data_IF_169638325101
#
_entry.id   IF_169638325101
#
_cell.length_a   1.000
_cell.length_b   1.000
_cell.length_c   1.000
_cell.angle_alpha   90.00
_cell.angle_beta   90.00
_cell.angle_gamma   90.00
#
_symmetry.space_group_name_H-M   'P 1'
#
loop_
_entity.id
_entity.type
_entity.pdbx_description
1 polymer ?
#
# COMPACT_ATOMS: atom_id res chain seq x y z
N UNK A 1 -16.11 -15.82 8.10
CA UNK A 1 -15.62 -16.90 7.75
C UNK A 1 -14.51 -16.56 6.85
N UNK A 2 -14.17 -15.74 5.45
CA UNK A 2 -13.80 -15.65 4.54
C UNK A 2 -12.12 -15.32 5.48
N UNK A 3 -11.97 -14.22 6.13
CA UNK A 3 -10.73 -14.00 6.84
C UNK A 3 -10.07 -14.83 7.42
N UNK A 4 -10.57 -16.08 8.06
CA UNK A 4 -10.10 -16.87 8.94
C UNK A 4 -9.91 -17.77 8.20
N UNK A 5 -10.18 -18.26 6.67
CA UNK A 5 -9.69 -19.26 6.00
C UNK A 5 -8.45 -18.70 5.26
N UNK A 6 -8.21 -17.41 5.14
CA UNK A 6 -7.16 -16.79 4.33
C UNK A 6 -6.00 -16.54 5.92
N UNK A 7 -6.71 -16.59 7.21
CA UNK A 7 -5.38 -16.42 7.91
C UNK A 7 -4.99 -17.96 7.98
N UNK A 8 -5.41 -18.93 8.00
CA UNK A 8 -5.05 -20.28 8.22
C UNK A 8 -4.05 -20.72 7.33
N UNK A 9 -4.63 -20.15 6.10
CA UNK A 9 -3.98 -20.63 5.02
C UNK A 9 -2.39 -20.15 5.02
N UNK A 10 -2.30 -18.54 5.25
CA UNK A 10 -0.68 -18.02 5.35
C UNK A 10 -0.36 -18.90 6.70
N UNK A 11 -0.85 -18.98 7.82
CA UNK A 11 -0.06 -19.81 8.71
C UNK A 11 0.35 -20.95 8.69
N UNK A 12 -0.75 -22.30 7.73
CA UNK A 12 -0.21 -23.18 6.90
C UNK A 12 0.87 -23.30 6.47
N UNK A 13 0.92 -22.10 5.26
CA UNK A 13 1.87 -21.84 4.25
C UNK A 13 3.66 -21.87 4.97
N UNK A 14 2.72 -21.16 5.57
CA UNK A 14 4.46 -20.46 6.63
C UNK A 14 5.07 -21.33 7.29
N UNK A 15 4.66 -22.28 7.68
CA UNK A 15 4.67 -23.63 8.43
C UNK A 15 5.48 -24.65 7.34
N UNK A 16 5.17 -25.00 6.25
CA UNK A 16 5.39 -25.58 5.12
C UNK A 16 7.02 -24.81 4.67
N UNK A 17 6.72 -23.49 4.47
CA UNK A 17 7.95 -22.95 4.01
C UNK A 17 8.96 -23.16 5.08
N UNK A 18 9.05 -23.43 6.13
CA UNK A 18 9.79 -23.14 7.47
C UNK A 18 10.56 -24.89 7.81
N UNK A 19 9.54 -25.66 7.16
CA UNK A 19 9.58 -26.98 7.23
C UNK A 19 10.68 -27.65 5.65
N UNK A 20 10.79 -26.94 4.45
CA UNK A 20 10.79 -27.35 3.44
C UNK A 20 12.52 -27.15 2.82
N UNK A 21 13.05 -28.26 2.78
CA UNK A 21 14.41 -27.85 2.44
C UNK A 21 14.99 -27.90 0.67
N UNK A 22 13.61 -28.27 0.09
CA UNK A 22 14.17 -28.79 -1.36
C UNK A 22 13.51 -27.29 -1.82
N UNK A 23 14.90 -26.59 -2.61
CA UNK A 23 14.97 -25.00 -2.94
C UNK A 23 13.76 -24.91 -4.23
N UNK A 24 13.58 -26.06 -4.76
CA UNK A 24 12.64 -25.54 -6.06
C UNK A 24 10.79 -25.62 -5.20
N UNK A 25 10.82 -26.61 -4.56
CA UNK A 25 9.40 -26.45 -3.74
C UNK A 25 9.18 -25.42 -2.54
N UNK A 26 10.73 -24.37 -1.82
CA UNK A 26 10.76 -23.28 -1.46
C UNK A 26 10.20 -22.42 -2.26
N UNK A 27 10.74 -22.21 -3.37
CA UNK A 27 10.30 -21.15 -4.44
C UNK A 27 8.70 -20.96 -4.37
N UNK A 28 7.99 -22.16 -4.53
CA UNK A 28 6.88 -22.37 -5.09
C UNK A 28 5.75 -22.14 -3.71
N UNK A 29 6.31 -22.19 -2.46
CA UNK A 29 5.76 -22.08 -1.37
C UNK A 29 6.03 -20.42 -0.69
N UNK A 30 6.93 -19.99 -1.02
CA UNK A 30 7.04 -18.70 -1.15
C UNK A 30 6.22 -17.71 -1.97
N UNK A 31 5.83 -18.16 -3.26
CA UNK A 31 4.95 -17.37 -4.38
C UNK A 31 3.37 -17.59 -3.92
N UNK A 32 3.39 -19.11 -3.41
CA UNK A 32 1.87 -19.14 -2.49
C UNK A 32 1.66 -18.43 -1.43
N UNK A 33 2.66 -18.34 -0.69
CA UNK A 33 2.84 -17.51 0.87
C UNK A 33 2.08 -16.04 0.42
N UNK A 34 3.05 -15.20 -0.86
CA UNK A 34 2.50 -13.92 -1.07
C UNK A 34 1.48 -14.02 -1.33
N UNK A 35 1.00 -14.64 -2.30
CA UNK A 35 -0.40 -14.92 -3.05
C UNK A 35 -1.44 -14.90 -1.55
N UNK A 36 -1.37 -15.66 -0.75
CA UNK A 36 -2.21 -15.66 0.62
C UNK A 36 -2.18 -14.66 1.65
N UNK A 37 -0.96 -13.72 1.65
CA UNK A 37 -0.36 -12.95 2.20
C UNK A 37 -1.84 -11.63 1.60
N UNK A 38 -1.24 -11.22 0.62
CA UNK A 38 -2.44 -10.61 -0.32
C UNK A 38 -3.51 -11.09 -0.28
N UNK A 39 -4.26 -11.75 -0.57
CA UNK A 39 -5.76 -12.19 -0.36
C UNK A 39 -6.28 -11.38 1.14
N UNK A 40 -5.89 -12.23 1.96
CA UNK A 40 -5.70 -11.83 3.48
C UNK A 40 -5.82 -10.04 3.17
N UNK A 41 -4.92 -9.46 3.34
CA UNK A 41 -5.01 -7.60 3.12
C UNK A 41 -5.85 -7.59 2.13
N UNK A 42 -6.40 -8.14 0.98
CA UNK A 42 -7.42 -7.17 0.59
C UNK A 42 -9.16 -7.88 1.17
N UNK A 43 -8.89 -9.03 2.12
CA UNK A 43 -10.01 -9.21 2.84
C UNK A 43 -10.29 -8.67 4.18
N UNK A 44 -8.91 -8.43 4.60
CA UNK A 44 -9.11 -7.23 5.62
C UNK A 44 -9.35 -5.97 5.40
N UNK A 45 -8.36 -5.28 4.58
CA UNK A 45 -8.66 -4.34 4.05
C UNK A 45 -10.29 -3.38 3.53
N UNK A 46 -10.88 -4.20 2.84
CA UNK A 46 -12.68 -4.71 2.55
C UNK A 46 -13.66 -4.85 3.72
N UNK A 47 -12.82 -5.26 5.09
CA UNK A 47 -13.91 -5.73 6.23
C UNK A 47 -13.74 -4.38 6.98
N UNK A 48 -12.21 -4.14 7.71
CA UNK A 48 -11.76 -3.60 8.19
C UNK A 48 -11.13 -2.01 8.14
N UNK A 49 -10.78 -1.81 7.13
CA UNK A 49 -9.99 -1.01 6.59
C UNK A 49 -8.96 -1.03 6.79
N UNK A 50 -7.75 0.03 7.63
CA UNK A 50 -6.71 0.05 8.23
C UNK A 50 -6.80 -0.20 10.22
N UNK A 51 -8.35 0.03 10.27
CA UNK A 51 -8.45 -0.12 11.72
C UNK A 51 -8.10 -1.27 12.86
N UNK A 52 -7.74 -1.88 13.74
CA UNK A 52 -7.77 -2.58 14.66
C UNK A 52 -9.09 -2.97 15.22
N UNK A 53 -9.71 -1.95 16.03
CA UNK A 53 -10.73 -2.14 16.65
C UNK A 53 -11.78 -1.18 16.43
N UNK A 54 -13.11 -1.12 16.78
CA UNK A 54 -14.53 -0.93 16.55
C UNK A 54 -14.62 0.35 18.04
N UNK A 55 -13.01 0.46 18.33
CA UNK A 55 -13.32 1.58 19.60
C UNK A 55 -12.53 2.58 18.50
N UNK A 56 -11.31 2.60 17.93
CA UNK A 56 -10.75 3.54 16.70
C UNK A 56 -11.86 4.15 15.75
N UNK A 57 -12.37 3.60 15.21
CA UNK A 57 -13.41 3.62 14.02
C UNK A 57 -14.49 4.17 14.82
N UNK A 58 -15.01 4.31 16.02
CA UNK A 58 -15.99 5.24 16.25
C UNK A 58 -15.08 6.40 17.22
N UNK A 59 -13.84 6.74 17.24
CA UNK A 59 -12.93 8.00 17.89
C UNK A 59 -13.19 8.66 16.35
N UNK A 60 -12.82 8.17 15.59
CA UNK A 60 -12.80 8.71 13.91
C UNK A 60 -14.25 9.13 13.32
N UNK A 61 -14.89 8.61 13.89
CA UNK A 61 -16.49 8.91 13.30
C UNK A 61 -16.93 10.56 14.18
N UNK A 62 -16.04 10.80 15.40
CA UNK A 62 -16.88 11.94 16.06
C UNK A 62 -15.49 13.38 16.03
N UNK A 63 -14.58 13.27 14.90
CA UNK A 63 -13.84 14.00 14.12
C UNK A 63 -14.29 14.61 13.21
N UNK A 64 -13.27 15.87 13.31
CA UNK A 64 -13.80 17.09 12.25
C UNK A 64 -13.10 16.66 10.65
N UNK A 65 -13.82 16.03 9.87
CA UNK A 65 -12.81 15.52 8.47
C UNK A 65 -12.72 16.74 7.69
N UNK A 66 -13.84 17.51 7.59
CA UNK A 66 -14.21 18.57 6.56
C UNK A 66 -12.98 19.39 7.22
N UNK A 67 -12.66 20.56 8.62
CA UNK A 67 -12.00 21.30 8.40
C UNK A 67 -11.07 20.70 8.65
N UNK A 68 -10.07 19.54 8.67
CA UNK A 68 -9.26 18.90 8.39
C UNK A 68 -8.67 19.08 7.09
N UNK A 69 -9.63 18.39 6.13
CA UNK A 69 -9.41 18.67 4.61
C UNK A 69 -9.62 20.09 4.10
N UNK A 70 -10.07 21.19 4.68
CA UNK A 70 -9.65 22.37 4.63
C UNK A 70 -8.64 23.27 4.53
N UNK A 71 -8.04 22.35 5.62
CA UNK A 71 -6.56 23.32 6.25
C UNK A 71 -5.54 22.36 5.66
N UNK A 72 -5.67 21.64 5.58
CA UNK A 72 -4.20 20.36 4.71
C UNK A 72 -5.00 20.46 2.98
N UNK A 73 -5.54 21.35 2.46
CA UNK A 73 -5.87 21.06 0.93
C UNK A 73 -4.82 21.83 0.15
N UNK A 74 -4.28 23.07 0.21
CA UNK A 74 -3.29 23.95 0.03
C UNK A 74 -2.30 23.55 0.08
N UNK A 75 -1.75 23.12 1.00
CA UNK A 75 -0.42 22.26 0.82
C UNK A 75 -0.13 20.93 0.34
N UNK A 76 -1.36 20.30 0.10
CA UNK A 76 -1.82 19.17 -0.72
C UNK A 76 -2.19 19.54 -1.99
N UNK A 77 -2.68 20.18 -2.52
CA UNK A 77 -2.53 20.43 -4.30
C UNK A 77 -1.10 21.31 -4.36
N UNK A 78 -0.64 22.44 -3.55
CA UNK A 78 0.66 23.14 -4.18
C UNK A 78 1.59 21.88 -4.13
N UNK A 79 1.85 20.62 -3.65
CA UNK A 79 3.16 19.96 -3.85
C UNK A 79 3.52 19.36 -4.65
N UNK A 80 4.80 19.58 -5.21
CA UNK A 80 5.75 19.15 -6.23
C UNK A 80 5.18 17.39 -6.02
N UNK A 81 5.36 16.84 -4.75
CA UNK A 81 5.82 15.45 -4.18
C UNK A 81 4.35 14.82 -4.11
N UNK A 82 4.32 13.57 -4.56
CA UNK A 82 2.94 12.65 -5.02
C UNK A 82 2.75 12.41 -3.42
N UNK A 83 1.13 12.70 -3.21
CA UNK A 83 0.40 12.26 -2.39
C UNK A 83 -0.88 12.23 -2.17
N UNK A 84 -1.53 10.94 -1.77
CA UNK A 84 -2.91 10.73 -1.74
C UNK A 84 -3.49 10.39 -0.22
N UNK A 85 -4.29 10.63 -0.07
CA UNK A 85 -5.45 10.92 1.32
C UNK A 85 -6.24 9.66 1.04
N UNK A 86 -6.32 8.89 1.88
CA UNK A 86 -6.91 7.95 2.45
C UNK A 86 -7.70 7.76 3.37
N UNK A 87 -8.92 7.61 3.52
CA UNK A 87 -9.82 7.08 4.96
C UNK A 87 -9.70 5.66 5.03
N UNK A 88 -9.02 5.92 6.37
CA UNK A 88 -8.67 4.11 6.75
C UNK A 88 -9.96 3.41 7.39
N UNK A 89 -11.05 3.78 6.98
CA UNK A 89 -11.99 3.23 7.49
C UNK A 89 -12.59 1.85 6.19
N UNK A 90 -12.99 0.96 6.55
CA UNK A 90 -13.23 -0.30 5.79
C UNK A 90 -13.62 0.14 4.31
N UNK A 91 -12.90 -0.81 3.53
CA UNK A 91 -12.47 -0.23 2.29
C UNK A 91 -11.42 0.58 1.77
N UNK A 92 -10.54 1.20 2.52
CA UNK A 92 -9.62 2.25 2.34
C UNK A 92 -9.66 2.77 1.29
N UNK A 93 -10.73 3.59 1.67
CA UNK A 93 -11.27 4.73 0.56
C UNK A 93 -10.25 5.76 -0.10
N UNK A 94 -9.93 5.64 -1.49
CA UNK A 94 -8.93 7.18 -1.87
C UNK A 94 -9.84 8.30 -1.75
N UNK A 95 -9.93 9.57 -0.95
CA UNK A 95 -10.17 10.65 -0.65
C UNK A 95 -9.91 11.53 -1.37
N UNK A 96 -8.69 11.87 -1.97
CA UNK A 96 -7.88 12.58 -2.61
C UNK A 96 -6.79 12.45 -3.09
N UNK A 97 -6.35 12.98 -4.60
CA UNK A 97 -4.56 12.95 -4.68
C UNK A 97 -4.40 14.01 -5.29
N UNK A 98 -3.23 14.34 -5.03
CA UNK A 98 -2.77 15.62 -5.90
C UNK A 98 -2.54 15.42 -7.25
N UNK A 99 -1.87 16.33 -7.97
CA UNK A 99 -2.03 16.76 -9.61
C UNK A 99 -0.24 15.28 -9.54
N UNK A 100 0.72 15.83 -8.82
CA UNK A 100 1.96 15.28 -8.82
C UNK A 100 1.61 13.66 -8.90
N UNK A 101 0.74 13.35 -7.67
CA UNK A 101 0.33 11.64 -7.80
C UNK A 101 -0.20 11.42 -9.05
N UNK A 102 -1.34 11.97 -9.30
CA UNK A 102 -1.82 11.75 -10.67
C UNK A 102 -0.89 11.49 -11.63
N UNK A 103 0.08 12.32 -11.99
CA UNK A 103 1.21 12.83 -12.81
C UNK A 103 1.90 11.10 -12.62
N UNK A 104 2.67 10.81 -10.99
CA UNK A 104 3.32 9.60 -11.52
C UNK A 104 2.94 8.43 -11.65
N UNK A 105 1.30 8.02 -11.25
CA UNK A 105 0.65 6.83 -11.25
C UNK A 105 -0.10 6.79 -12.54
N UNK A 106 0.39 7.81 -13.80
CA UNK A 106 -1.36 8.05 -14.89
C UNK A 106 -2.48 7.76 -14.35
N UNK A 107 -2.71 8.21 -13.29
CA UNK A 107 -4.37 8.24 -13.02
C UNK A 107 -5.11 9.45 -13.20
N UNK A 108 -6.05 9.74 -13.18
CA UNK A 108 -7.10 11.00 -13.00
C UNK A 108 -7.90 10.81 -11.49
N UNK A 109 -7.54 12.02 -10.93
CA UNK A 109 -8.37 12.23 -9.92
C UNK A 109 -9.75 11.83 -9.73
N UNK A 110 -10.59 12.42 -10.95
CA UNK A 110 -12.23 11.77 -11.33
C UNK A 110 -12.27 10.19 -11.03
N UNK A 111 -11.17 9.60 -11.10
CA UNK A 111 -10.84 8.01 -11.92
C UNK A 111 -11.09 7.38 -10.63
N UNK A 112 -10.16 7.41 -9.47
CA UNK A 112 -9.78 7.14 -8.55
C UNK A 112 -10.40 7.35 -7.35
N UNK A 113 -10.85 9.15 -7.10
CA UNK A 113 -11.64 9.47 -5.55
C UNK A 113 -12.81 8.52 -5.54
N UNK A 114 -12.89 7.93 -4.41
CA UNK A 114 -14.18 7.37 -3.64
C UNK A 114 -14.11 5.59 -4.12
N UNK A 115 -13.03 5.37 -4.80
CA UNK A 115 -12.70 4.00 -5.19
C UNK A 115 -11.98 3.42 -3.83
N UNK A 116 -11.53 2.46 -3.85
CA UNK A 116 -11.19 1.31 -2.66
C UNK A 116 -9.83 1.26 -3.72
N UNK A 117 -8.84 1.66 -2.64
CA UNK A 117 -7.40 1.66 -2.79
C UNK A 117 -6.57 0.10 -3.85
N UNK A 118 -6.96 -0.92 -3.28
CA UNK A 118 -6.48 -1.31 -4.01
C UNK A 118 -7.39 -2.08 -5.43
N UNK A 119 -8.29 -1.53 -5.53
CA UNK A 119 -9.26 -2.04 -7.02
C UNK A 119 -8.30 -1.00 -7.90
N UNK A 120 -7.77 0.07 -7.47
CA UNK A 120 -6.97 1.14 -8.50
C UNK A 120 -5.56 0.33 -8.25
N UNK A 121 -4.86 0.43 -7.45
CA UNK A 121 -3.64 -0.52 -7.65
C UNK A 121 -3.62 -1.49 -7.16
N UNK A 122 -3.71 -3.04 -7.83
CA UNK A 122 -3.80 -4.05 -7.90
C UNK A 122 -2.17 -4.68 -7.75
N UNK A 123 -1.54 -5.61 -7.30
CA UNK A 123 -0.75 -6.03 -7.84
C UNK A 123 -0.61 -6.49 -8.48
N UNK A 124 0.92 -6.56 -10.04
CA UNK A 124 0.36 -7.25 -11.12
C UNK A 124 0.21 -8.53 -11.24
N UNK A 125 -1.05 -8.76 -11.72
CA UNK A 125 -1.18 -10.59 -11.52
C UNK A 125 -0.24 -11.32 -12.51
N UNK A 126 0.62 -10.81 -13.22
CA UNK A 126 1.45 -11.73 -14.16
C UNK A 126 3.01 -11.82 -13.22
N UNK A 127 3.07 -11.26 -12.53
CA UNK A 127 4.38 -11.16 -11.09
C UNK A 127 4.04 -12.09 -9.70
N UNK A 128 4.31 -13.48 -9.84
CA UNK A 128 3.91 -14.31 -8.74
C UNK A 128 4.60 -14.11 -7.38
N UNK A 129 5.53 -13.21 -7.41
CA UNK A 129 5.82 -12.84 -6.20
C UNK A 129 5.56 -11.08 -6.04
N UNK A 130 4.73 -10.78 -6.55
CA UNK A 130 4.36 -9.40 -6.46
C UNK A 130 3.57 -9.33 -5.02
N UNK A 131 3.78 -7.92 -3.88
CA UNK A 131 3.85 -7.96 -2.51
C UNK A 131 3.59 -6.82 -2.08
N UNK A 132 3.31 -6.12 -2.93
CA UNK A 132 3.25 -4.38 -2.62
C UNK A 132 1.81 -4.28 -2.30
N UNK A 133 0.51 -5.14 -2.39
CA UNK A 133 -0.29 -4.64 -1.56
C UNK A 133 -0.44 -5.32 0.06
N UNK A 134 0.40 -6.35 0.05
CA UNK A 134 0.41 -6.77 1.39
C UNK A 134 1.36 -6.25 2.15
N UNK A 135 2.11 -5.45 1.96
CA UNK A 135 3.06 -4.82 2.16
C UNK A 135 3.14 -3.30 2.54
N UNK A 136 1.95 -2.74 1.39
CA UNK A 136 1.36 -1.38 1.65
C UNK A 136 0.38 -1.37 2.75
N UNK A 137 -0.90 -2.28 2.46
CA UNK A 137 -1.53 -2.55 4.04
C UNK A 137 -0.98 -2.88 5.42
N UNK A 138 0.00 -3.57 5.68
CA UNK A 138 0.65 -3.81 6.59
C UNK A 138 1.39 -2.17 7.07
N UNK A 139 1.81 -1.75 6.26
CA UNK A 139 2.21 -0.06 6.68
C UNK A 139 1.22 0.67 7.06
N UNK A 140 -0.36 0.81 5.83
CA UNK A 140 -1.00 1.59 6.57
C UNK A 140 -1.52 1.10 7.91
N UNK A 141 -1.87 -0.11 8.85
CA UNK A 141 -2.41 -0.47 9.67
C UNK A 141 -1.34 -0.26 11.01
N UNK A 142 0.22 -0.53 10.38
CA UNK A 142 1.50 0.28 11.33
C UNK A 142 1.07 1.32 11.72
N UNK A 143 0.52 2.55 10.87
CA UNK A 143 0.61 3.87 10.75
C UNK A 143 -0.89 4.10 12.12
N UNK A 144 -2.01 3.33 11.72
CA UNK A 144 -3.01 3.20 12.25
C UNK A 144 -2.55 3.09 14.09
N UNK A 145 -2.49 2.16 14.07
CA UNK A 145 -1.67 1.27 15.39
C UNK A 145 -1.04 2.28 16.32
N UNK A 146 0.22 2.90 15.66
CA UNK A 146 1.13 3.65 16.57
C UNK A 146 0.82 4.95 16.59
N UNK A 147 0.23 5.38 15.38
CA UNK A 147 -0.49 6.84 15.45
C UNK A 147 0.80 7.56 15.04
N UNK A 148 2.26 6.70 14.50
CA UNK A 148 3.18 7.52 14.03
C UNK A 148 3.54 7.61 12.27
N UNK A 149 4.19 8.45 11.62
CA UNK A 149 5.03 8.06 10.06
C UNK A 149 5.33 6.42 9.69
N UNK A 150 4.98 6.08 8.99
CA UNK A 150 6.15 4.43 8.83
C UNK A 150 6.42 4.54 7.25
N UNK A 151 8.00 4.83 7.48
CA UNK A 151 8.85 4.56 6.33
C UNK A 151 8.78 3.38 5.96
N UNK A 152 8.64 2.81 4.46
CA UNK A 152 8.70 1.82 4.03
C UNK A 152 9.98 1.73 3.90
N UNK A 153 10.60 0.34 3.24
CA UNK A 153 11.63 0.07 2.52
C UNK A 153 11.45 0.56 1.11
N UNK A 154 12.24 0.79 0.10
CA UNK A 154 12.24 0.20 -1.44
C UNK A 154 11.00 -0.75 -2.01
N UNK A 155 10.16 -0.41 -2.56
CA UNK A 155 9.45 -1.15 -2.94
C UNK A 155 8.67 -1.43 -4.30
N UNK A 156 9.01 -2.56 -5.11
CA UNK A 156 8.45 -2.65 -6.45
C UNK A 156 7.21 -2.99 -6.37
N UNK A 157 5.88 -1.94 -6.88
CA UNK A 157 5.28 -1.80 -7.34
C UNK A 157 4.81 -1.79 -8.57
N UNK A 158 4.35 -2.49 -9.25
CA UNK A 158 4.49 -2.15 -10.96
C UNK A 158 3.18 -1.51 -10.87
N UNK A 159 2.37 -0.85 -12.02
CA UNK A 159 1.66 0.40 -12.23
C UNK A 159 0.82 -0.24 -13.61
N UNK A 160 -0.31 0.25 -13.79
CA UNK A 160 -0.70 0.36 -15.13
C UNK A 160 -0.46 1.43 -15.74
N UNK A 161 0.31 1.30 -17.23
CA UNK A 161 0.41 2.66 -17.91
C UNK A 161 -0.90 2.99 -18.66
N UNK A 162 -0.90 3.95 -19.26
CA UNK A 162 -1.78 4.87 -20.26
C UNK A 162 -2.61 3.54 -21.52
N UNK A 163 -1.71 2.73 -21.57
CA UNK A 163 -2.51 2.01 -22.31
C UNK A 163 -3.33 0.02 -21.48
N UNK A 164 -3.09 0.46 -20.07
CA UNK A 164 -3.39 -0.90 -18.92
C UNK A 164 -2.51 -1.61 -19.03
N UNK A 165 -1.37 -1.52 -19.56
CA UNK A 165 -0.10 -2.54 -19.20
C UNK A 165 0.36 -2.68 -18.06
N UNK A 166 0.75 -3.22 -17.12
CA UNK A 166 1.84 -3.13 -16.39
C UNK A 166 3.27 -2.90 -16.68
N UNK A 167 3.43 -1.76 -16.15
CA UNK A 167 5.48 -1.55 -15.86
C UNK A 167 5.76 -1.38 -14.77
N UNK A 168 6.75 -1.68 -14.93
CA UNK A 168 7.82 -2.01 -13.68
C UNK A 168 8.09 -0.65 -12.76
N UNK A 169 7.52 -0.69 -11.72
CA UNK A 169 8.11 0.74 -10.81
C UNK A 169 8.70 0.97 -9.53
N UNK A 170 9.41 1.46 -8.95
CA UNK A 170 10.41 0.99 -7.68
C UNK A 170 9.96 2.48 -6.76
N UNK A 171 9.33 2.46 -6.21
CA UNK A 171 9.20 3.47 -5.00
C UNK A 171 9.29 3.58 -3.47
N UNK A 172 9.74 4.62 -2.97
CA UNK A 172 9.97 4.68 -1.72
C UNK A 172 8.66 5.38 -0.89
N UNK A 173 7.74 4.38 0.01
CA UNK A 173 6.77 4.89 0.24
C UNK A 173 7.07 5.86 1.91
N UNK A 174 6.28 6.76 2.64
CA UNK A 174 6.58 7.44 3.33
C UNK A 174 4.54 7.14 3.88
N UNK A 175 4.21 6.23 4.68
CA UNK A 175 2.83 6.58 5.70
C UNK A 175 2.79 7.28 6.68
N UNK A 176 1.68 8.33 6.50
CA UNK A 176 1.56 9.24 8.20
C UNK A 176 0.02 9.55 8.61
N UNK A 177 -0.30 9.42 9.80
CA UNK A 177 -1.39 9.86 10.20
C UNK A 177 -1.33 11.50 9.92
N UNK A 178 -3.20 11.44 9.86
CA UNK A 178 -3.23 12.96 9.82
C UNK A 178 -4.36 13.07 10.90
N UNK A 179 -4.19 13.41 12.07
CA UNK A 179 -5.31 13.99 13.31
C UNK A 179 -5.75 15.10 13.25
N UNK A 180 -6.70 15.17 13.92
CA UNK A 180 -7.64 16.78 13.83
C UNK A 180 -7.30 17.46 15.11
N UNK A 181 -7.72 18.72 15.37
CA UNK A 181 -7.46 19.30 16.97
C UNK A 181 -7.40 18.23 18.32
N UNK A 182 -8.26 17.36 18.53
CA UNK A 182 -8.63 16.83 19.14
C UNK A 182 -7.42 15.76 19.40
N UNK A 183 -6.64 14.89 18.16
CA UNK A 183 -5.54 14.07 18.44
C UNK A 183 -6.75 13.07 17.84
N UNK A 184 -7.71 13.35 17.32
CA UNK A 184 -8.42 11.98 16.44
C UNK A 184 -7.81 11.93 14.98
N UNK A 185 -7.46 10.44 14.54
CA UNK A 185 -6.90 9.95 13.48
C UNK A 185 -8.11 10.32 12.52
N UNK A 186 -7.89 11.43 11.87
CA UNK A 186 -9.06 11.23 10.07
C UNK A 186 -8.76 10.76 9.05
N UNK A 187 -7.36 10.48 9.09
CA UNK A 187 -6.92 10.30 7.20
C UNK A 187 -5.44 9.66 7.51
N UNK A 188 -4.83 8.43 6.39
CA UNK A 188 -3.85 8.63 6.18
C UNK A 188 -2.97 9.27 4.96
N UNK A 189 -2.21 9.93 5.22
CA UNK A 189 -1.16 10.47 3.96
C UNK A 189 -0.28 9.40 3.40
N UNK A 190 -0.23 9.07 1.63
CA UNK A 190 0.58 8.37 1.47
C UNK A 190 0.78 9.06 0.42
N UNK A 191 2.62 9.17 0.80
CA UNK A 191 3.80 9.71 -0.29
C UNK A 191 4.42 9.04 -0.59
N UNK A 192 4.66 9.21 -2.03
CA UNK A 192 5.71 7.83 -2.31
C UNK A 192 6.88 8.54 -3.37
N UNK A 193 7.55 8.44 -3.69
CA UNK A 193 8.90 8.48 -4.51
C UNK A 193 9.52 7.89 -5.79
N UNK A 194 9.01 8.24 -6.85
CA UNK A 194 9.63 6.91 -7.69
C UNK A 194 10.96 7.04 -7.97
N UNK A 195 11.50 6.30 -7.53
CA UNK A 195 13.19 5.95 -7.28
C UNK A 195 13.35 4.28 -8.50
N UNK A 196 12.74 4.77 -9.35
CA UNK A 196 12.77 3.27 -10.13
C UNK A 196 14.04 3.30 -10.72
N UNK A 197 14.35 4.72 -11.28
CA UNK A 197 15.91 5.16 -12.07
C UNK A 197 16.90 4.94 -11.39
N UNK A 198 17.06 5.13 -10.60
CA UNK A 198 18.22 4.70 -9.28
C UNK A 198 18.29 3.28 -9.12
N UNK A 199 17.29 2.67 -8.82
CA UNK A 199 17.22 0.71 -8.62
C UNK A 199 17.76 0.12 -9.72
N UNK A 200 17.44 0.75 -10.60
CA UNK A 200 17.56 0.10 -12.56
C UNK A 200 19.49 0.42 -12.70
N UNK A 201 19.50 1.27 -12.32
CA UNK A 201 21.12 2.00 -12.38
C UNK A 201 21.68 1.39 -11.72
N UNK A 202 21.30 0.56 -10.22
CA UNK A 202 22.41 0.80 -9.38
C UNK A 202 22.67 -0.82 -9.70
N UNK A 203 21.18 -1.43 -10.13
CA UNK A 203 21.54 -2.96 -10.33
C UNK A 203 22.25 -3.46 -11.63
N UNK A 204 22.50 -2.46 -12.70
CA UNK A 204 23.07 -2.51 -13.86
C UNK A 204 24.68 -2.77 -13.87
N UNK A 205 24.91 -1.55 -12.88
CA UNK A 205 26.26 -1.85 -12.23
C UNK A 205 26.57 -2.84 -11.26
N UNK A 206 25.75 -3.57 -10.52
CA UNK A 206 26.14 -4.81 -10.26
C UNK A 206 26.82 -6.03 -10.95
N UNK A 207 26.25 -6.18 -12.31
CA UNK A 207 25.96 -6.76 -13.10
C UNK A 207 27.15 -7.49 -14.15
N UNK A 208 27.41 -5.97 -13.96
CA UNK A 208 28.72 -5.56 -14.91
C UNK A 208 30.05 -5.89 -14.24
N UNK A 209 30.06 -5.82 -12.69
CA UNK A 209 31.68 -6.08 -12.22
C UNK A 209 31.57 -7.80 -11.48
N UNK A 210 30.15 -8.12 -12.00
CA UNK A 210 30.36 -9.92 -11.85
C UNK A 210 30.97 -10.90 -12.84
N UNK A 211 31.56 -10.08 -13.71
CA UNK A 211 31.52 -10.35 -15.31
C UNK A 211 33.10 -10.24 -15.81
N UNK A 212 33.95 -9.59 -14.86
CA UNK A 212 35.46 -9.46 -15.11
C UNK A 212 36.17 -10.72 -14.46
#
# INVERSE_FOLDING_TARGET
MQRFICEQNVTHLQKLLNEATDPVLRRTLEALLLSARRDLALVESTLSGAEESPLEARRRRHGDPQSIRQQFHPGFEASSHPYMLLDPAPGLRIVDINDAYAKATFTRRSDVVGRSLFDIFPDNPDDALADGVSNLYASLRTVVKTGQPHAMAVQRYDIRDPDGKFIERHWQPINSPIHDHDGVLIYLLHHVEDVTAEVLTSTGRQGATARE
#
